data_IF_845693167794
#
_entry.id   IF_845693167794
#
_cell.length_a   1.000
_cell.length_b   1.000
_cell.length_c   1.000
_cell.angle_alpha   90.00
_cell.angle_beta   90.00
_cell.angle_gamma   90.00
#
_symmetry.space_group_name_H-M   'P 1'
#
loop_
_entity.id
_entity.type
_entity.pdbx_description
1 polymer ?
#
# COMPACT_ATOMS: atom_id res chain seq x y z
N UNK A 1 14.77 -6.27 7.14
CA UNK A 1 15.37 -6.94 5.68
C UNK A 1 16.73 -5.67 5.43
N UNK A 2 17.62 -6.31 4.65
CA UNK A 2 18.21 -4.75 3.74
C UNK A 2 18.26 -5.88 2.32
N UNK A 3 18.04 -4.95 1.61
CA UNK A 3 18.07 -5.39 0.04
C UNK A 3 19.24 -4.55 -0.63
N UNK A 4 19.75 -4.33 -1.58
CA UNK A 4 20.40 -3.57 -2.86
C UNK A 4 19.88 -2.02 -2.95
N UNK A 5 18.53 -2.20 -2.56
CA UNK A 5 18.00 -0.76 -3.29
C UNK A 5 17.53 0.13 -1.98
N UNK A 6 17.30 -0.55 -0.62
CA UNK A 6 16.49 0.03 1.10
C UNK A 6 17.06 -1.12 1.59
N UNK A 7 16.56 -0.37 3.00
CA UNK A 7 16.93 -1.31 3.95
C UNK A 7 14.95 -1.34 4.64
N UNK A 8 14.48 -2.08 5.58
CA UNK A 8 13.39 -1.89 5.81
C UNK A 8 13.40 -2.75 7.34
N UNK A 9 12.75 -2.09 7.91
CA UNK A 9 12.56 -2.64 9.65
C UNK A 9 10.99 -2.98 10.19
N UNK A 10 10.37 -3.86 10.35
CA UNK A 10 9.39 -4.42 10.48
C UNK A 10 8.96 -4.66 11.53
N UNK A 11 7.70 -4.01 12.16
CA UNK A 11 7.50 -4.27 13.84
C UNK A 11 6.06 -5.06 13.84
N UNK A 12 5.55 -6.28 14.10
CA UNK A 12 7.10 -7.31 13.85
C UNK A 12 6.35 -7.68 12.55
N UNK A 13 7.47 -8.59 11.76
CA UNK A 13 7.51 -9.34 10.66
C UNK A 13 6.21 -10.48 10.48
N UNK A 14 6.09 -11.42 11.59
CA UNK A 14 5.37 -12.82 11.82
C UNK A 14 3.70 -11.90 11.65
N UNK A 15 3.95 -10.57 12.18
CA UNK A 15 2.25 -10.66 12.42
C UNK A 15 1.80 -9.91 10.96
N UNK A 16 2.41 -8.93 9.98
CA UNK A 16 1.86 -9.38 9.00
C UNK A 16 2.30 -10.35 8.22
N UNK A 17 2.72 -11.68 8.08
CA UNK A 17 2.18 -12.75 7.44
C UNK A 17 1.27 -13.22 7.80
N UNK A 18 0.96 -12.90 9.47
CA UNK A 18 -0.25 -13.97 9.95
C UNK A 18 -1.82 -12.99 9.44
N UNK A 19 -1.56 -11.89 9.13
CA UNK A 19 -2.84 -10.85 8.83
C UNK A 19 -3.26 -11.43 7.23
N UNK A 20 -1.54 -11.62 6.15
CA UNK A 20 -1.80 -12.49 5.21
C UNK A 20 -2.81 -12.96 4.65
N UNK A 21 -2.44 -14.34 5.91
CA UNK A 21 -2.60 -15.70 5.88
C UNK A 21 -4.32 -16.06 6.36
N UNK A 22 -4.84 -15.06 7.13
CA UNK A 22 -6.13 -15.20 7.91
C UNK A 22 -7.41 -13.87 6.94
N UNK A 23 -7.64 -14.48 5.89
CA UNK A 23 -8.23 -13.96 5.01
C UNK A 23 -9.53 -13.29 5.89
N UNK A 24 -9.84 -13.56 6.88
CA UNK A 24 -11.06 -12.38 7.44
C UNK A 24 -10.54 -11.59 8.92
N UNK A 25 -9.36 -11.49 9.21
CA UNK A 25 -8.43 -10.74 10.18
C UNK A 25 -8.25 -9.37 9.86
N UNK A 26 -8.83 -8.01 9.79
CA UNK A 26 -8.25 -6.72 9.45
C UNK A 26 -7.28 -6.26 10.39
N UNK A 27 -6.32 -5.57 9.90
CA UNK A 27 -5.07 -5.19 11.23
C UNK A 27 -3.96 -4.08 10.34
N UNK A 28 -3.19 -3.59 11.16
CA UNK A 28 -2.21 -2.55 10.97
C UNK A 28 -1.26 -2.93 11.18
N UNK A 29 0.20 -2.66 10.72
CA UNK A 29 1.47 -3.15 10.74
C UNK A 29 2.26 -1.75 9.85
N UNK A 30 3.19 -1.45 10.70
CA UNK A 30 4.05 -0.12 10.13
C UNK A 30 5.56 -0.96 10.34
N UNK A 31 6.09 -0.31 9.52
CA UNK A 31 7.52 -0.56 9.08
C UNK A 31 8.64 0.90 8.96
N UNK A 32 9.72 1.03 8.99
CA UNK A 32 10.46 2.01 8.51
C UNK A 32 11.42 1.78 7.18
N UNK A 33 11.28 2.21 6.51
CA UNK A 33 11.72 2.00 4.87
C UNK A 33 12.77 3.23 5.16
N UNK A 34 14.12 3.04 4.49
CA UNK A 34 14.93 3.73 4.35
C UNK A 34 15.93 3.35 2.82
N UNK A 35 16.16 4.21 1.67
CA UNK A 35 16.37 4.02 0.71
C UNK A 35 18.02 4.04 0.74
N UNK A 36 18.82 2.75 -0.13
CA UNK A 36 20.16 3.28 0.10
C UNK A 36 20.68 3.74 -1.32
N UNK A 37 19.85 3.93 -2.48
CA UNK A 37 19.68 4.59 -3.93
C UNK A 37 18.52 5.39 -4.24
N UNK A 38 19.00 6.94 -5.01
CA UNK A 38 18.14 7.62 -5.38
C UNK A 38 17.34 5.86 -6.70
N UNK A 39 15.15 6.77 -6.98
CA UNK A 39 14.82 5.59 -7.41
C UNK A 39 15.11 5.14 -8.81
N UNK A 40 15.89 6.52 -9.33
CA UNK A 40 16.38 6.12 -10.95
C UNK A 40 17.61 5.12 -10.96
N UNK A 41 18.34 5.00 -10.31
CA UNK A 41 19.52 4.21 -10.06
C UNK A 41 19.00 2.61 -9.16
N UNK A 42 17.67 2.64 -8.70
CA UNK A 42 17.18 1.34 -8.13
C UNK A 42 17.09 0.37 -9.03
N UNK A 43 17.22 -1.04 -8.93
CA UNK A 43 17.31 -1.99 -9.45
C UNK A 43 15.98 -2.90 -9.38
N UNK A 44 15.00 -2.54 -10.09
CA UNK A 44 13.83 -2.98 -9.97
C UNK A 44 13.45 -4.44 -10.20
N UNK A 45 12.69 -4.72 -9.87
CA UNK A 45 12.05 -6.44 -9.42
C UNK A 45 11.02 -6.51 -11.05
N UNK A 46 10.99 -7.50 -11.79
CA UNK A 46 10.34 -7.03 -13.51
C UNK A 46 9.32 -6.87 -12.69
N UNK A 47 8.20 -7.32 -11.72
CA UNK A 47 6.84 -6.27 -11.59
C UNK A 47 6.99 -5.61 -11.08
N UNK A 48 7.58 -4.84 -10.92
CA UNK A 48 7.65 -3.31 -10.03
C UNK A 48 8.35 -2.83 -11.68
N UNK A 49 8.53 -2.89 -12.50
CA UNK A 49 9.22 -2.55 -14.01
C UNK A 49 8.17 -2.58 -14.77
N UNK A 50 7.31 -3.74 -14.35
CA UNK A 50 6.13 -3.34 -15.09
C UNK A 50 5.23 -2.51 -14.77
N UNK A 51 4.50 -2.60 -13.54
CA UNK A 51 3.72 -1.19 -12.61
C UNK A 51 4.73 -0.05 -13.68
N UNK A 52 5.96 0.52 -13.57
CA UNK A 52 6.32 1.86 -13.99
C UNK A 52 5.99 1.89 -15.65
N UNK A 53 5.87 0.76 -16.49
CA UNK A 53 5.56 0.92 -17.54
C UNK A 53 4.83 0.59 -17.86
N UNK A 54 3.53 -0.15 -17.52
CA UNK A 54 2.53 -0.12 -18.40
C UNK A 54 1.48 0.63 -18.10
N UNK A 55 0.77 1.22 -18.80
CA UNK A 55 -0.02 2.62 -18.82
C UNK A 55 -1.49 2.30 -17.09
N UNK A 56 -0.84 3.00 -16.53
CA UNK A 56 -2.08 3.36 -15.35
C UNK A 56 -3.04 3.74 -15.84
N UNK A 57 -4.50 4.14 -14.80
CA UNK A 57 -5.33 5.22 -15.24
C UNK A 57 -5.77 6.50 -15.14
N UNK A 58 -4.49 6.73 -15.17
CA UNK A 58 -4.17 8.62 -15.33
C UNK A 58 -3.94 8.88 -13.84
N UNK A 59 -2.52 8.33 -13.22
CA UNK A 59 -1.98 9.07 -11.96
C UNK A 59 -0.66 9.22 -11.94
N UNK A 60 -0.21 9.98 -11.09
CA UNK A 60 1.11 10.93 -10.70
C UNK A 60 1.23 10.18 -9.34
N UNK A 61 1.48 8.56 -9.08
CA UNK A 61 1.76 8.16 -7.88
C UNK A 61 2.66 7.10 -8.35
N UNK A 62 3.19 6.60 -9.28
CA UNK A 62 3.82 5.50 -9.94
C UNK A 62 4.98 5.26 -9.35
N UNK A 63 5.63 5.78 -8.44
CA UNK A 63 6.96 5.95 -7.84
C UNK A 63 6.41 5.00 -6.71
N UNK A 64 5.40 5.59 -6.04
CA UNK A 64 4.85 5.05 -4.59
C UNK A 64 4.19 3.45 -4.93
N UNK A 65 3.17 3.32 -6.34
CA UNK A 65 3.01 1.96 -5.82
C UNK A 65 4.26 1.08 -6.44
N UNK A 66 5.36 1.42 -7.64
CA UNK A 66 6.13 1.09 -8.04
C UNK A 66 7.06 0.10 -6.80
N UNK A 67 7.40 1.45 -5.71
CA UNK A 67 7.92 1.20 -4.49
C UNK A 67 7.33 0.14 -3.31
N UNK A 68 5.90 0.27 -3.65
CA UNK A 68 4.97 -1.02 -2.80
C UNK A 68 5.30 -2.47 -3.15
N UNK A 69 4.78 -2.20 -4.45
CA UNK A 69 5.36 -3.87 -4.78
C UNK A 69 6.68 -3.92 -4.43
N UNK A 70 7.93 -3.22 -5.05
CA UNK A 70 9.20 -3.46 -5.03
C UNK A 70 9.39 -4.22 -3.41
N UNK A 71 9.05 -3.57 -2.54
CA UNK A 71 8.52 -3.79 -0.71
C UNK A 71 8.20 -5.63 -0.62
N UNK A 72 6.91 -5.23 -1.27
CA UNK A 72 6.20 -6.46 -1.35
C UNK A 72 7.35 -7.75 -1.96
N UNK A 73 7.78 -7.61 -2.78
CA UNK A 73 8.63 -8.52 -3.16
C UNK A 73 10.16 -8.70 -2.95
N UNK A 74 10.54 -8.12 -2.49
CA UNK A 74 11.97 -8.13 -1.97
C UNK A 74 12.05 -8.64 -0.40
N UNK A 75 10.93 -8.18 0.40
CA UNK A 75 10.53 -8.60 1.97
C UNK A 75 9.71 -9.82 2.03
N UNK A 76 8.90 -10.15 1.19
CA UNK A 76 7.51 -11.07 1.76
C UNK A 76 7.47 -12.06 0.14
N UNK A 77 8.57 -12.03 -0.89
CA UNK A 77 8.57 -13.08 -2.19
C UNK A 77 7.48 -12.47 -2.94
N UNK A 78 6.54 -10.95 -2.60
CA UNK A 78 5.27 -10.76 -3.78
C UNK A 78 5.46 -11.29 -5.32
N UNK A 79 4.26 -11.56 -5.90
CA UNK A 79 4.56 -12.00 -7.43
C UNK A 79 3.32 -11.29 -8.22
N UNK A 80 3.79 -10.19 -8.97
CA UNK A 80 2.60 -9.27 -9.37
C UNK A 80 1.98 -10.33 -10.76
N UNK A 81 0.52 -10.23 -10.50
CA UNK A 81 -0.61 -11.11 -10.85
C UNK A 81 -1.23 -9.83 -11.78
N UNK A 82 -1.85 -8.95 -11.67
CA UNK A 82 -1.83 -7.86 -12.69
C UNK A 82 -1.70 -6.67 -12.23
N UNK A 83 -1.63 -5.63 -13.16
CA UNK A 83 -1.39 -4.27 -12.66
C UNK A 83 -2.63 -3.36 -12.69
N UNK A 84 -3.31 -2.34 -12.57
CA UNK A 84 -4.29 -1.45 -12.11
C UNK A 84 -5.25 -1.95 -13.74
N UNK A 85 -4.62 -1.69 -15.02
CA UNK A 85 -5.85 -1.48 -15.96
C UNK A 85 -6.12 -3.07 -16.42
N UNK A 86 -5.72 -4.24 -15.94
CA UNK A 86 -5.58 -5.52 -15.97
C UNK A 86 -6.53 -6.32 -15.51
N UNK A 87 -7.20 -5.01 -14.10
CA UNK A 87 -7.67 -5.49 -13.48
C UNK A 87 -9.14 -5.35 -13.74
N UNK A 88 -9.96 -6.13 -14.16
CA UNK A 88 -11.33 -5.84 -14.32
C UNK A 88 -12.91 -5.81 -12.99
N UNK A 89 -13.83 -4.50 -13.71
CA UNK A 89 -14.41 -4.11 -12.46
C UNK A 89 -16.47 -4.59 -13.17
N UNK A 90 -17.07 -4.89 -12.20
CA UNK A 90 -18.72 -4.49 -13.09
C UNK A 90 -18.92 -4.20 -11.38
N UNK A 91 -20.12 -2.89 -11.50
CA UNK A 91 -19.97 -2.74 -12.52
C UNK A 91 -18.93 -1.25 -12.74
N UNK A 92 -18.85 -0.78 -14.19
CA UNK A 92 -17.51 0.04 -14.43
C UNK A 92 -17.98 1.41 -13.60
N UNK A 93 -16.92 2.58 -13.19
CA UNK A 93 -16.58 3.94 -13.02
C UNK A 93 -16.49 3.88 -11.68
N UNK A 94 -15.92 2.12 -10.99
CA UNK A 94 -16.26 2.59 -9.43
C UNK A 94 -14.19 2.66 -8.76
N UNK A 95 -13.81 2.18 -7.64
CA UNK A 95 -12.93 2.59 -7.12
C UNK A 95 -12.11 1.31 -7.96
N UNK A 96 -10.96 0.99 -8.31
CA UNK A 96 -10.15 0.40 -8.67
C UNK A 96 -8.72 0.50 -7.75
N UNK A 97 -7.74 -0.75 -7.29
CA UNK A 97 -7.07 -1.41 -7.23
C UNK A 97 -5.49 -1.00 -8.04
N UNK A 98 -4.30 -0.71 -7.16
CA UNK A 98 -3.56 -0.20 -8.11
C UNK A 98 -2.79 -1.14 -8.89
N UNK A 99 -2.59 -2.26 -7.78
CA UNK A 99 -2.16 -3.50 -8.48
C UNK A 99 -2.52 -5.27 -7.71
N UNK A 100 -2.94 -6.50 -8.36
CA UNK A 100 -2.96 -7.24 -7.70
C UNK A 100 -1.79 -8.18 -7.80
N UNK A 101 -1.15 -8.72 -6.63
CA UNK A 101 -0.07 -9.42 -6.37
C UNK A 101 -0.30 -11.12 -5.61
N UNK A 102 0.46 -12.05 -5.41
CA UNK A 102 0.52 -13.49 -4.82
C UNK A 102 1.43 -13.00 -3.52
N UNK A 103 1.16 -13.76 -2.30
CA UNK A 103 2.59 -13.76 -1.41
C UNK A 103 1.74 -14.88 -0.77
N UNK A 104 3.02 -15.86 -0.28
CA UNK A 104 2.46 -17.39 0.02
C UNK A 104 1.26 -18.14 -0.28
N UNK A 105 0.94 -18.17 -1.63
CA UNK A 105 -0.18 -18.64 -2.11
C UNK A 105 -1.43 -17.59 -2.32
N UNK A 106 -1.84 -17.01 -1.50
CA UNK A 106 -2.66 -15.83 -1.23
C UNK A 106 -2.65 -14.94 -2.07
N UNK A 107 -3.68 -14.71 -2.71
CA UNK A 107 -3.97 -13.76 -3.93
C UNK A 107 -4.68 -12.34 -3.15
N UNK A 108 -4.08 -11.10 -3.39
CA UNK A 108 -4.23 -10.01 -2.95
C UNK A 108 -4.48 -9.02 -3.78
N UNK A 109 -5.54 -7.64 -3.35
CA UNK A 109 -5.37 -6.39 -4.18
C UNK A 109 -4.42 -6.01 -3.55
N UNK A 110 -3.98 -4.27 -3.65
CA UNK A 110 -3.00 -3.84 -3.34
C UNK A 110 -3.50 -1.95 -3.86
N UNK A 111 -4.01 -0.96 -2.96
CA UNK A 111 -3.96 -0.02 -3.16
C UNK A 111 -3.09 0.68 -2.31
N UNK A 112 -2.43 2.31 -2.83
CA UNK A 112 -1.10 2.66 -2.46
C UNK A 112 -1.62 3.98 -2.38
N UNK A 113 -1.37 4.47 -1.45
CA UNK A 113 -1.42 5.90 -0.76
C UNK A 113 -0.82 6.62 -0.16
N UNK A 114 -0.68 7.91 -0.04
CA UNK A 114 0.43 9.04 0.37
C UNK A 114 -0.05 9.63 1.90
N UNK A 115 0.06 9.48 2.70
CA UNK A 115 -0.27 10.42 4.16
C UNK A 115 1.04 11.73 3.62
N UNK A 116 0.47 12.93 3.43
CA UNK A 116 1.53 13.54 3.69
C UNK A 116 0.70 15.05 3.67
N UNK A 117 0.91 16.59 3.98
CA UNK A 117 0.52 17.17 3.90
C UNK A 117 1.37 18.64 3.45
N UNK A 118 0.86 19.56 2.54
CA UNK A 118 1.71 20.37 2.05
C UNK A 118 2.10 21.49 2.52
N UNK A 119 1.04 21.98 3.69
CA UNK A 119 1.31 22.95 4.23
C UNK A 119 0.90 22.64 5.73
N UNK A 120 1.40 23.04 6.78
CA UNK A 120 1.44 22.68 8.53
C UNK A 120 1.39 21.45 8.40
N UNK A 121 0.93 20.96 9.98
CA UNK A 121 1.30 19.50 10.84
C UNK A 121 0.15 18.62 10.21
N UNK A 122 0.68 17.43 10.24
CA UNK A 122 -0.57 16.49 9.46
C UNK A 122 -1.32 15.92 10.93
N UNK A 123 -2.27 16.14 10.82
CA UNK A 123 -3.37 15.67 11.87
C UNK A 123 -3.98 14.51 11.84
N UNK A 124 -5.10 13.97 12.83
CA UNK A 124 -5.79 13.12 13.65
C UNK A 124 -7.06 13.33 12.15
N UNK A 125 -7.56 14.39 12.30
CA UNK A 125 -8.49 15.10 10.89
C UNK A 125 -8.01 14.53 9.98
N UNK A 126 -6.87 14.79 9.07
CA UNK A 126 -6.34 14.50 8.12
C UNK A 126 -6.13 12.96 7.74
N UNK A 127 -5.60 12.24 8.88
CA UNK A 127 -5.67 10.61 8.70
C UNK A 127 -6.76 10.09 8.71
N UNK A 128 -7.93 10.69 9.46
CA UNK A 128 -9.42 10.26 9.62
C UNK A 128 -10.17 10.35 8.26
N UNK A 129 -10.15 11.97 7.74
CA UNK A 129 -10.23 11.86 6.05
C UNK A 129 -9.69 10.82 5.25
N UNK A 130 -8.46 10.42 5.22
CA UNK A 130 -7.53 9.65 4.50
C UNK A 130 -8.27 8.19 4.67
N UNK A 131 -7.99 7.77 5.69
CA UNK A 131 -8.34 6.55 6.19
C UNK A 131 -9.81 5.89 5.31
N UNK A 132 -10.61 7.28 5.86
CA UNK A 132 -12.11 6.68 5.72
C UNK A 132 -12.05 6.54 4.11
N UNK A 133 -11.84 7.87 3.40
CA UNK A 133 -11.76 7.58 2.05
C UNK A 133 -11.20 6.37 1.42
N UNK A 134 -10.00 6.21 1.52
CA UNK A 134 -9.23 4.89 1.23
C UNK A 134 -9.85 3.74 1.49
N UNK A 135 -10.10 3.86 2.73
CA UNK A 135 -11.06 1.83 2.98
C UNK A 135 -12.47 1.74 2.48
N UNK A 136 -12.97 3.01 1.93
CA UNK A 136 -14.40 2.87 1.17
C UNK A 136 -14.01 2.66 0.08
N UNK A 137 -12.97 2.99 -0.49
CA UNK A 137 -12.64 2.70 -1.79
C UNK A 137 -12.06 1.25 -2.18
N UNK A 138 -11.27 0.70 -1.10
CA UNK A 138 -10.63 -0.49 -0.84
C UNK A 138 -11.84 -1.82 -0.83
N UNK A 139 -13.38 -1.21 -0.16
CA UNK A 139 -14.11 -1.68 -0.28
C UNK A 139 -15.04 -2.08 -1.29
N UNK A 140 -15.19 -1.23 -1.99
CA UNK A 140 -15.73 -0.82 -2.98
C UNK A 140 -15.28 -1.74 -4.09
N UNK A 141 -14.10 -1.82 -4.53
CA UNK A 141 -12.93 -2.70 -5.40
C UNK A 141 -13.28 -4.30 -4.79
N UNK A 142 -13.36 -3.82 -3.69
CA UNK A 142 -13.36 -5.70 -2.95
C UNK A 142 -14.73 -5.96 -3.95
N UNK A 143 -15.80 -5.12 -4.20
CA UNK A 143 -17.25 -5.55 -3.97
C UNK A 143 -17.60 -5.73 -5.68
N UNK A 144 -16.27 -4.73 -6.48
CA UNK A 144 -17.11 -4.77 -7.74
C UNK A 144 -15.81 -5.32 -8.71
N UNK A 145 -14.64 -6.00 -8.20
CA UNK A 145 -13.93 -6.50 -8.98
C UNK A 145 -14.32 -8.49 -9.62
N UNK A 146 -14.41 -8.26 -10.69
CA UNK A 146 -13.81 -9.88 -11.10
C UNK A 146 -13.43 -10.87 -11.10
N UNK A 147 -12.17 -10.68 -10.42
CA UNK A 147 -11.04 -11.26 -9.89
C UNK A 147 -11.26 -12.18 -7.94
N UNK A 148 -10.57 -13.07 -8.37
CA UNK A 148 -10.93 -14.00 -6.78
C UNK A 148 -9.86 -13.33 -5.70
N UNK A 149 -9.41 -12.42 -5.91
CA UNK A 149 -8.67 -12.10 -4.24
C UNK A 149 -9.58 -12.27 -3.39
N UNK A 150 -9.27 -12.42 -2.23
CA UNK A 150 -10.14 -12.76 -0.98
C UNK A 150 -9.61 -11.56 0.23
N UNK A 151 -8.40 -10.64 -0.08
CA UNK A 151 -8.36 -10.16 0.87
C UNK A 151 -7.43 -8.81 0.28
N UNK A 152 -7.38 -8.02 0.66
CA UNK A 152 -6.57 -6.44 0.51
C UNK A 152 -5.82 -5.92 1.23
N UNK A 153 -4.54 -5.18 0.94
CA UNK A 153 -3.66 -4.45 1.89
C UNK A 153 -3.86 -2.71 0.96
N UNK A 154 -3.98 -2.20 2.04
CA UNK A 154 -3.97 -0.71 1.93
C UNK A 154 -2.54 -0.37 2.25
N UNK A 155 -1.34 0.20 1.59
CA UNK A 155 -0.07 0.46 1.59
C UNK A 155 -0.31 1.62 1.63
N UNK A 156 -0.10 2.64 2.90
CA UNK A 156 0.14 4.12 3.32
C UNK A 156 1.67 4.51 3.35
N UNK A 157 2.07 5.34 2.64
CA UNK A 157 3.25 6.20 2.71
C UNK A 157 3.56 6.85 4.04
N UNK A 158 4.42 7.62 4.71
CA UNK A 158 3.99 8.40 5.84
C UNK A 158 5.64 8.84 5.81
N UNK A 159 5.20 10.26 5.80
CA UNK A 159 7.11 11.38 5.66
C UNK A 159 7.54 11.49 6.91
N UNK A 160 6.71 10.72 7.96
CA UNK A 160 7.80 10.88 9.10
C UNK A 160 7.28 9.78 10.72
N UNK A 161 7.91 9.06 11.37
CA UNK A 161 6.93 8.18 12.50
C UNK A 161 6.07 9.13 13.18
N UNK A 162 5.95 10.39 13.29
CA UNK A 162 4.95 11.27 13.79
C UNK A 162 3.32 11.46 12.95
N UNK A 163 3.54 11.14 11.67
CA UNK A 163 2.15 10.88 10.40
C UNK A 163 1.88 9.43 10.42
N UNK A 164 3.05 8.40 11.02
CA UNK A 164 2.72 6.97 11.17
C UNK A 164 1.80 6.83 12.44
N UNK A 165 2.34 7.68 13.33
CA UNK A 165 1.60 7.59 15.06
C UNK A 165 0.24 7.98 14.52
N UNK A 166 0.10 9.26 14.14
CA UNK A 166 -1.81 9.74 13.92
C UNK A 166 -2.37 8.66 13.08
N UNK A 167 -1.50 8.29 12.04
CA UNK A 167 -2.30 6.74 11.12
C UNK A 167 -2.91 5.75 12.17
N UNK A 168 -1.90 5.50 12.71
CA UNK A 168 -2.28 4.05 13.81
C UNK A 168 -3.30 4.57 14.62
N UNK A 169 -3.13 5.91 15.19
CA UNK A 169 -4.34 5.96 16.55
C UNK A 169 -5.37 6.17 16.19
N UNK A 170 -5.31 7.23 14.71
CA UNK A 170 -6.76 7.23 14.01
C UNK A 170 -7.17 6.11 13.92
N UNK A 171 -6.65 4.97 13.09
CA UNK A 171 -7.06 3.80 12.67
C UNK A 171 -7.67 2.73 13.95
N UNK A 172 -6.76 3.22 14.75
CA UNK A 172 -7.37 2.34 16.31
C UNK A 172 -8.71 2.73 17.01
N UNK A 173 -8.83 3.99 16.84
CA UNK A 173 -9.79 4.68 17.82
C UNK A 173 -10.66 5.08 16.90
N UNK A 174 -10.69 5.71 15.60
CA UNK A 174 -11.55 5.82 14.75
C UNK A 174 -12.48 5.05 13.92
N UNK A 175 -11.38 4.59 13.02
CA UNK A 175 -12.17 3.60 12.02
C UNK A 175 -12.84 2.94 12.40
N UNK A 176 -14.26 2.04 12.00
CA UNK A 176 -14.83 1.46 12.10
C UNK A 176 -14.88 0.26 11.57
N UNK A 177 -14.80 -0.75 11.95
CA UNK A 177 -14.67 -2.48 12.15
C UNK A 177 -15.31 -2.71 10.89
N UNK A 178 -16.41 -2.20 10.57
CA UNK A 178 -17.00 -2.78 8.81
C UNK A 178 -16.17 -2.17 8.35
N UNK A 179 -15.71 -1.11 8.57
CA UNK A 179 -15.04 -0.57 7.08
C UNK A 179 -13.53 -0.64 7.31
N UNK A 180 -12.80 -1.13 8.19
CA UNK A 180 -11.59 -1.70 8.40
C UNK A 180 -11.72 -3.22 7.79
N UNK A 181 -13.42 -3.94 7.52
CA UNK A 181 -13.24 -5.26 7.05
C UNK A 181 -11.99 -6.84 7.34
N UNK A 182 -11.57 -7.44 6.22
CA UNK A 182 -10.62 -7.89 6.30
C UNK A 182 -9.33 -7.21 5.50
N UNK A 183 -9.14 -5.87 5.60
CA UNK A 183 -8.28 -5.06 5.18
C UNK A 183 -6.81 -5.25 5.76
N UNK A 184 -5.73 -5.44 5.13
CA UNK A 184 -4.21 -5.01 6.16
C UNK A 184 -3.74 -3.38 5.89
N UNK A 185 -3.73 -2.69 6.93
CA UNK A 185 -3.21 -1.90 6.47
C UNK A 185 -1.91 -2.00 6.39
N UNK A 186 -0.56 -1.58 5.63
CA UNK A 186 0.42 -1.78 5.78
C UNK A 186 0.93 0.04 5.58
N UNK A 187 1.69 0.46 6.94
CA UNK A 187 2.11 1.79 6.89
C UNK A 187 3.68 1.87 6.82
N UNK A 188 4.21 2.51 5.92
CA UNK A 188 5.96 2.77 5.87
C UNK A 188 6.07 4.11 5.97
N UNK A 189 6.88 3.94 6.69
CA UNK A 189 7.44 5.59 7.13
C UNK A 189 8.89 5.89 6.37
N UNK A 190 8.92 6.80 5.54
CA UNK A 190 9.71 6.24 4.33
C UNK A 190 10.48 8.13 4.73
N UNK A 191 11.17 8.37 5.75
CA UNK A 191 12.07 9.97 6.07
C UNK A 191 12.67 10.07 4.67
N UNK A 192 12.72 11.16 4.50
CA UNK A 192 13.86 11.32 3.54
C UNK A 192 13.55 10.90 1.63
N UNK A 193 12.39 10.84 1.70
CA UNK A 193 12.10 10.05 0.25
C UNK A 193 11.37 10.68 -0.33
N UNK A 194 11.97 11.48 -0.78
CA UNK A 194 10.51 12.83 -1.30
C UNK A 194 10.20 12.55 -3.08
N UNK A 195 11.21 11.58 -3.84
CA UNK A 195 10.83 10.55 -4.43
C UNK A 195 9.19 9.62 -4.83
N UNK A 196 8.74 9.52 -3.40
CA UNK A 196 7.48 8.68 -2.94
C UNK A 196 6.61 9.93 -3.02
N UNK A 197 7.04 11.07 -2.74
CA UNK A 197 6.23 12.51 -2.63
C UNK A 197 5.75 13.10 -3.16
N UNK A 198 6.68 12.98 -4.47
CA UNK A 198 6.37 13.93 -5.69
C UNK A 198 5.42 13.36 -6.35
N UNK A 199 4.71 13.94 -7.54
CA UNK A 199 4.27 13.35 -8.72
C UNK A 199 5.20 12.90 -9.91
N UNK A 200 5.61 12.36 -10.49
CA UNK A 200 6.01 11.41 -11.34
C UNK A 200 5.69 11.85 -12.43
#
# INVERSE_FOLDING_TARGET
YLSINFSVQFQPWFKFMKLIEDTHESGLVDCDFTPCRDFQDMEFLIGSKRIRYVPNAGGNSVNSEVLSFELLGRCFGARLVKTEMEVSYFPQGGSITDYVTEIGGTVLGVSVTRAMKYFGDYTEEDAHHLLMKKLRGVNQSSRNTCESWTKQILHVWTTSAHVTDVITRVYDSDIPEDLKSNTLVLVSTAAESDFIFSNS
#
